data_IF_625399089396
#
_entry.id   IF_625399089396
#
_cell.length_a   1.000
_cell.length_b   1.000
_cell.length_c   1.000
_cell.angle_alpha   90.00
_cell.angle_beta   90.00
_cell.angle_gamma   90.00
#
_symmetry.space_group_name_H-M   'P 1'
#
loop_
_entity.id
_entity.type
_entity.pdbx_description
1 polymer ?
#
# COMPACT_ATOMS: atom_id res chain seq x y z
N UNK A 1 -21.35 -25.93 -120.25
CA UNK A 1 -20.04 -25.00 -119.61
C UNK A 1 -20.01 -25.66 -118.24
N UNK A 2 -19.42 -26.55 -117.89
CA UNK A 2 -17.38 -26.39 -117.88
C UNK A 2 -17.21 -25.03 -116.98
N UNK A 3 -16.77 -25.59 -115.55
CA UNK A 3 -15.43 -25.88 -115.20
C UNK A 3 -15.11 -26.96 -114.21
N UNK A 4 -14.31 -27.81 -114.14
CA UNK A 4 -13.38 -29.02 -113.37
C UNK A 4 -12.69 -28.26 -112.30
N UNK A 5 -12.67 -28.86 -111.40
CA UNK A 5 -10.68 -28.65 -110.52
C UNK A 5 -10.65 -27.91 -110.09
N UNK A 6 -10.39 -27.69 -108.62
CA UNK A 6 -8.75 -28.31 -107.72
C UNK A 6 -8.77 -28.13 -106.36
N UNK A 7 -7.93 -29.39 -105.61
CA UNK A 7 -7.86 -30.02 -104.68
C UNK A 7 -6.75 -29.74 -104.33
N UNK A 8 -6.62 -29.06 -103.03
CA UNK A 8 -6.13 -28.62 -101.60
C UNK A 8 -6.15 -29.38 -100.31
N UNK A 9 -5.62 -30.47 -100.19
CA UNK A 9 -6.15 -30.77 -98.88
C UNK A 9 -5.34 -29.96 -97.67
N UNK A 10 -5.71 -29.17 -97.43
CA UNK A 10 -4.88 -28.35 -95.85
C UNK A 10 -5.48 -28.82 -94.71
N UNK A 11 -4.32 -29.80 -94.81
CA UNK A 11 -4.46 -30.60 -93.19
C UNK A 11 -3.87 -29.88 -91.78
N UNK A 12 -5.07 -28.68 -91.73
CA UNK A 12 -4.86 -28.02 -90.72
C UNK A 12 -4.83 -28.87 -89.22
N UNK A 13 -4.06 -28.70 -88.29
CA UNK A 13 -4.56 -29.65 -87.01
C UNK A 13 -5.22 -29.68 -86.48
N UNK A 14 -6.10 -30.77 -86.26
CA UNK A 14 -7.03 -31.10 -85.36
C UNK A 14 -6.88 -30.59 -84.04
N UNK A 15 -7.96 -29.69 -83.23
CA UNK A 15 -8.33 -28.70 -82.39
C UNK A 15 -7.72 -30.07 -81.42
N UNK A 16 -6.48 -29.72 -80.20
CA UNK A 16 -5.53 -30.59 -79.37
C UNK A 16 -6.93 -29.95 -78.29
N UNK A 17 -7.29 -31.74 -77.62
CA UNK A 17 -8.28 -31.80 -77.06
C UNK A 17 -8.32 -30.99 -75.69
N UNK A 18 -9.37 -30.72 -75.60
CA UNK A 18 -10.10 -29.62 -74.10
C UNK A 18 -9.08 -30.52 -73.14
N UNK A 19 -8.23 -29.79 -72.40
CA UNK A 19 -8.28 -30.10 -71.31
C UNK A 19 -9.23 -29.67 -70.52
N UNK A 20 -10.46 -30.51 -70.00
CA UNK A 20 -11.38 -30.63 -69.25
C UNK A 20 -10.18 -30.80 -67.44
N UNK A 21 -10.18 -29.77 -67.35
CA UNK A 21 -9.57 -29.42 -66.01
C UNK A 21 -10.54 -29.89 -65.09
N UNK A 22 -10.63 -31.08 -64.70
CA UNK A 22 -11.35 -31.45 -63.77
C UNK A 22 -11.40 -30.73 -62.64
N UNK A 23 -12.06 -30.47 -61.88
CA UNK A 23 -12.02 -29.60 -60.53
C UNK A 23 -11.15 -30.97 -59.31
N UNK A 24 -9.92 -29.63 -59.19
CA UNK A 24 -9.24 -30.29 -58.53
C UNK A 24 -10.13 -30.69 -57.36
N UNK A 25 -9.86 -32.13 -56.57
CA UNK A 25 -9.80 -32.46 -55.56
C UNK A 25 -10.08 -31.50 -54.10
N UNK A 26 -9.26 -30.79 -53.92
CA UNK A 26 -9.30 -29.41 -53.26
C UNK A 26 -10.34 -28.72 -53.73
N UNK A 27 -10.73 -28.43 -54.91
CA UNK A 27 -12.21 -27.43 -54.61
C UNK A 27 -13.32 -28.35 -54.73
N UNK A 28 -13.40 -29.39 -54.80
CA UNK A 28 -14.27 -30.21 -54.80
C UNK A 28 -14.46 -30.40 -53.54
N UNK A 29 -13.88 -30.40 -52.73
CA UNK A 29 -13.73 -30.05 -51.27
C UNK A 29 -14.31 -29.13 -50.58
N UNK A 30 -13.61 -27.79 -51.44
CA UNK A 30 -14.33 -26.27 -50.31
C UNK A 30 -15.26 -26.25 -51.25
N UNK A 31 -16.31 -26.86 -51.92
CA UNK A 31 -17.04 -26.47 -52.83
C UNK A 31 -18.08 -27.71 -51.89
N UNK A 32 -17.86 -28.31 -51.24
CA UNK A 32 -19.22 -29.73 -50.83
C UNK A 32 -18.99 -29.21 -49.26
N UNK A 33 -17.94 -28.18 -48.87
CA UNK A 33 -17.78 -27.86 -47.49
C UNK A 33 -18.13 -26.34 -47.31
N UNK A 34 -18.40 -25.80 -48.30
CA UNK A 34 -18.28 -24.31 -48.76
C UNK A 34 -19.27 -22.87 -47.50
N UNK A 35 -20.55 -24.01 -47.72
CA UNK A 35 -21.40 -23.26 -46.15
C UNK A 35 -21.15 -23.68 -44.91
N UNK A 36 -20.08 -24.75 -44.98
CA UNK A 36 -19.98 -25.59 -43.28
C UNK A 36 -18.51 -24.39 -42.69
N UNK A 37 -17.79 -24.30 -44.07
CA UNK A 37 -16.02 -23.14 -43.68
C UNK A 37 -16.44 -21.46 -43.43
N UNK A 38 -17.59 -20.94 -44.12
CA UNK A 38 -18.24 -19.93 -44.19
C UNK A 38 -18.97 -20.06 -42.71
N UNK A 39 -19.53 -20.66 -42.43
CA UNK A 39 -20.30 -21.18 -41.00
C UNK A 39 -18.93 -20.51 -40.15
N UNK A 40 -18.22 -21.78 -40.09
CA UNK A 40 -16.77 -22.05 -39.13
C UNK A 40 -16.36 -20.86 -39.65
N UNK A 41 -15.86 -19.91 -40.12
CA UNK A 41 -15.32 -18.81 -40.38
C UNK A 41 -15.32 -17.41 -39.92
N UNK A 42 -17.21 -17.31 -39.96
CA UNK A 42 -17.62 -16.43 -38.73
C UNK A 42 -17.94 -16.49 -37.82
N UNK A 43 -17.89 -17.62 -37.15
CA UNK A 43 -17.76 -18.16 -36.10
C UNK A 43 -16.62 -17.54 -35.15
N UNK A 44 -15.50 -18.14 -36.08
CA UNK A 44 -14.14 -17.45 -35.46
C UNK A 44 -13.81 -16.47 -35.51
N UNK A 45 -14.28 -15.44 -35.97
CA UNK A 45 -14.73 -13.66 -36.48
C UNK A 45 -15.04 -13.29 -35.46
N UNK A 46 -16.70 -14.04 -35.04
CA UNK A 46 -16.87 -13.82 -33.44
C UNK A 46 -16.42 -13.61 -32.44
N UNK A 47 -15.39 -15.15 -32.48
CA UNK A 47 -15.14 -15.59 -30.60
C UNK A 47 -13.82 -14.49 -30.94
N UNK A 48 -13.00 -13.79 -32.02
CA UNK A 48 -12.05 -13.09 -31.76
C UNK A 48 -12.44 -11.76 -31.58
N UNK A 49 -13.82 -11.10 -32.12
CA UNK A 49 -14.06 -9.75 -31.78
C UNK A 49 -14.86 -10.18 -30.28
N UNK A 50 -15.18 -10.78 -29.74
CA UNK A 50 -15.79 -11.45 -27.99
C UNK A 50 -14.20 -11.08 -27.56
N UNK A 51 -13.44 -11.88 -27.66
CA UNK A 51 -12.16 -11.74 -27.12
C UNK A 51 -11.44 -10.21 -26.79
N UNK A 52 -11.65 -9.42 -28.02
CA UNK A 52 -10.81 -8.33 -27.99
C UNK A 52 -12.12 -7.59 -27.15
N UNK A 53 -13.30 -7.54 -27.13
CA UNK A 53 -14.22 -6.81 -26.19
C UNK A 53 -13.96 -7.53 -24.87
N UNK A 54 -13.77 -8.31 -24.45
CA UNK A 54 -13.38 -8.69 -23.28
C UNK A 54 -12.16 -8.01 -22.89
N UNK A 55 -11.25 -8.40 -23.13
CA UNK A 55 -9.74 -7.72 -23.35
C UNK A 55 -9.62 -5.94 -23.11
N UNK A 56 -11.03 -5.68 -23.98
CA UNK A 56 -10.93 -4.26 -24.05
C UNK A 56 -11.47 -3.33 -22.81
N UNK A 57 -12.63 -3.76 -22.34
CA UNK A 57 -12.94 -3.35 -20.98
C UNK A 57 -12.21 -3.68 -19.87
N UNK A 58 -11.23 -4.64 -19.83
CA UNK A 58 -10.37 -4.84 -18.44
C UNK A 58 -9.62 -3.57 -18.16
N UNK A 59 -9.63 -2.55 -19.62
CA UNK A 59 -8.59 -1.51 -19.53
C UNK A 59 -8.95 -0.54 -19.24
N UNK A 60 -10.62 -0.23 -19.49
CA UNK A 60 -11.12 0.84 -19.23
C UNK A 60 -11.38 0.99 -18.20
N UNK A 61 -11.84 -0.42 -17.43
CA UNK A 61 -12.52 -0.41 -16.03
C UNK A 61 -11.57 -0.12 -15.07
N UNK A 62 -9.97 -0.71 -14.99
CA UNK A 62 -8.28 -0.46 -14.56
C UNK A 62 -8.53 1.20 -14.82
N UNK A 63 -8.60 1.57 -15.80
CA UNK A 63 -8.12 3.01 -15.88
C UNK A 63 -8.94 4.34 -15.03
N UNK A 64 -10.32 3.68 -15.01
CA UNK A 64 -11.78 4.28 -14.14
C UNK A 64 -11.28 4.39 -12.27
N UNK A 65 -10.96 2.75 -12.22
CA UNK A 65 -10.42 2.48 -11.29
C UNK A 65 -9.54 3.26 -10.55
N UNK A 66 -8.39 3.40 -11.11
CA UNK A 66 -6.82 3.97 -11.23
C UNK A 66 -7.74 5.96 -11.08
N UNK A 67 -8.06 5.94 -11.73
CA UNK A 67 -8.72 7.73 -11.56
C UNK A 67 -9.67 8.10 -10.42
N UNK A 68 -10.32 6.90 -10.18
CA UNK A 68 -11.38 7.07 -8.69
C UNK A 68 -10.23 6.80 -7.63
N UNK A 69 -9.28 6.59 -7.12
CA UNK A 69 -8.15 5.88 -6.36
C UNK A 69 -7.56 7.45 -6.39
N UNK A 70 -6.82 7.96 -8.05
CA UNK A 70 -6.36 9.34 -7.72
C UNK A 70 -6.94 10.94 -7.58
N UNK A 71 -8.73 10.59 -7.32
CA UNK A 71 -9.56 12.02 -7.09
C UNK A 71 -9.24 11.88 -5.17
N UNK A 72 -9.42 10.59 -4.96
CA UNK A 72 -9.89 10.13 -3.33
C UNK A 72 -8.83 11.41 -2.49
N UNK A 73 -9.37 11.76 -1.54
CA UNK A 73 -8.23 12.87 -0.51
C UNK A 73 -8.56 12.64 0.96
N UNK A 74 -9.84 11.91 0.75
CA UNK A 74 -10.23 11.93 2.74
C UNK A 74 -10.61 10.35 2.78
N UNK A 75 -10.67 9.86 4.29
CA UNK A 75 -10.91 8.83 4.76
C UNK A 75 -12.32 8.67 4.03
N UNK A 76 -13.69 8.91 3.98
CA UNK A 76 -14.64 8.24 3.19
C UNK A 76 -14.56 8.31 1.42
N UNK A 77 -13.70 9.10 1.25
CA UNK A 77 -13.10 8.98 -0.68
C UNK A 77 -13.25 7.20 -0.53
N UNK A 78 -11.90 7.10 0.07
CA UNK A 78 -10.83 6.16 0.14
C UNK A 78 -11.53 5.03 0.68
N UNK A 79 -12.87 5.20 1.17
CA UNK A 79 -13.34 3.89 1.80
C UNK A 79 -14.72 3.67 0.51
N UNK A 80 -15.41 4.61 -0.19
CA UNK A 80 -16.14 4.33 -1.22
C UNK A 80 -15.13 3.40 -2.38
N UNK A 81 -14.22 4.36 -2.47
CA UNK A 81 -13.18 3.36 -4.06
C UNK A 81 -12.56 1.71 -3.11
N UNK A 82 -12.49 1.81 -2.16
CA UNK A 82 -12.18 0.04 -1.40
C UNK A 82 -13.51 -0.45 -1.80
N UNK A 83 -14.92 0.21 -1.72
CA UNK A 83 -16.09 -0.48 -1.99
C UNK A 83 -16.13 -0.88 -3.50
N UNK A 84 -16.35 0.06 -4.05
CA UNK A 84 -16.21 0.07 -5.65
C UNK A 84 -15.54 -0.79 -6.56
N UNK A 85 -14.17 -0.30 -6.03
CA UNK A 85 -13.00 -1.13 -6.92
C UNK A 85 -12.65 -2.74 -6.07
N UNK A 86 -13.61 -3.46 -5.10
CA UNK A 86 -13.47 -4.52 -4.50
C UNK A 86 -12.69 -5.66 -4.87
N UNK A 87 -11.89 -6.08 -4.66
CA UNK A 87 -10.70 -6.90 -5.42
C UNK A 87 -9.90 -6.22 -6.12
N UNK A 88 -9.69 -4.83 -6.55
CA UNK A 88 -8.92 -4.68 -7.28
C UNK A 88 -7.82 -3.69 -6.63
N UNK A 89 -6.67 -3.74 -7.54
CA UNK A 89 -5.45 -2.69 -6.91
C UNK A 89 -5.82 -1.48 -6.38
N UNK A 90 -6.94 -0.83 -7.32
CA UNK A 90 -7.18 0.34 -7.05
C UNK A 90 -8.33 0.76 -5.33
N UNK A 91 -8.42 -0.75 -5.29
CA UNK A 91 -9.38 -0.65 -3.62
C UNK A 91 -8.29 -1.12 -2.88
N UNK A 92 -7.55 -1.90 -3.17
CA UNK A 92 -6.48 -1.81 -2.08
C UNK A 92 -5.36 -0.58 -1.61
N UNK A 93 -5.12 0.06 -2.77
CA UNK A 93 -4.42 1.09 -2.58
C UNK A 93 -5.26 1.96 -1.46
N UNK A 94 -6.82 1.82 -1.79
CA UNK A 94 -7.42 2.91 -1.08
C UNK A 94 -7.52 2.72 0.60
N UNK A 95 -7.55 1.28 0.86
CA UNK A 95 -7.19 0.70 1.90
C UNK A 95 -6.10 1.20 2.86
N UNK A 96 -5.53 1.54 1.51
CA UNK A 96 -3.83 1.50 2.46
C UNK A 96 -3.62 3.26 2.89
N UNK A 97 -4.20 3.92 2.19
CA UNK A 97 -4.31 5.33 2.27
C UNK A 97 -5.14 5.79 3.40
N UNK A 98 -6.59 5.35 3.47
CA UNK A 98 -7.24 5.27 4.43
C UNK A 98 -6.75 4.62 5.76
N UNK A 99 -6.10 3.48 6.19
CA UNK A 99 -5.23 3.09 7.17
C UNK A 99 -4.21 4.59 7.47
N UNK A 100 -4.12 4.87 6.65
CA UNK A 100 -2.78 6.04 7.18
C UNK A 100 -3.45 7.04 7.56
N UNK A 101 -4.78 7.57 6.95
CA UNK A 101 -4.98 8.77 7.50
C UNK A 101 -6.14 8.44 8.59
N UNK A 102 -6.58 7.41 9.26
CA UNK A 102 -6.91 6.77 10.42
C UNK A 102 -6.10 7.17 11.48
N UNK A 103 -4.76 6.27 11.39
CA UNK A 103 -3.55 6.34 12.30
C UNK A 103 -3.47 8.04 12.13
N UNK A 104 -3.17 9.10 11.50
CA UNK A 104 -2.88 10.29 11.73
C UNK A 104 -4.32 11.17 12.11
N UNK A 105 -5.77 10.53 12.02
CA UNK A 105 -6.50 11.08 12.89
C UNK A 105 -6.64 10.00 14.44
N UNK A 106 -5.51 10.00 14.94
CA UNK A 106 -5.47 8.81 16.15
C UNK A 106 -6.37 7.66 16.07
N UNK A 107 -6.99 7.40 15.10
CA UNK A 107 -8.16 6.32 15.26
C UNK A 107 -6.93 4.74 14.85
N UNK A 108 -6.47 4.92 15.99
CA UNK A 108 -5.27 3.40 15.81
C UNK A 108 -5.50 2.31 15.08
N UNK A 109 -7.01 1.83 16.09
CA UNK A 109 -7.20 0.46 16.06
C UNK A 109 -8.33 0.37 14.73
N UNK A 110 -8.69 0.99 14.13
CA UNK A 110 -9.59 1.09 13.20
C UNK A 110 -8.53 1.46 11.74
N UNK A 111 -7.53 1.56 12.12
CA UNK A 111 -6.25 1.38 10.87
C UNK A 111 -5.39 0.77 11.05
N UNK A 112 -5.44 -0.71 11.87
CA UNK A 112 -4.86 -1.89 12.11
C UNK A 112 -5.71 -2.37 11.83
N UNK A 113 -6.94 -2.35 12.11
CA UNK A 113 -8.18 -3.38 10.95
C UNK A 113 -8.78 -3.41 9.29
N UNK A 114 -8.60 -1.65 9.09
CA UNK A 114 -8.09 -1.97 7.39
C UNK A 114 -6.89 -2.39 6.83
N UNK A 115 -5.62 -2.07 7.70
CA UNK A 115 -4.55 -2.77 7.12
C UNK A 115 -4.73 -4.48 7.09
N UNK A 116 -5.29 -5.05 8.17
CA UNK A 116 -5.25 -6.59 8.22
C UNK A 116 -6.41 -6.95 7.58
N UNK A 117 -7.35 -5.97 7.40
CA UNK A 117 -8.15 -6.56 6.12
C UNK A 117 -7.20 -6.25 4.82
N UNK A 118 -6.54 -5.60 4.56
CA UNK A 118 -6.00 -5.31 3.55
C UNK A 118 -4.86 -6.37 2.46
N UNK A 119 -4.32 -6.34 3.97
CA UNK A 119 -3.01 -7.69 3.28
C UNK A 119 -3.68 -9.23 3.36
N UNK A 120 -4.96 -9.25 4.00
CA UNK A 120 -5.83 -10.67 4.04
C UNK A 120 -6.51 -10.34 2.32
N UNK A 121 -7.06 -9.68 2.24
CA UNK A 121 -7.89 -9.80 1.15
C UNK A 121 -6.87 -9.65 -0.49
N UNK A 122 -6.00 -8.73 -0.20
CA UNK A 122 -5.21 -8.11 -1.34
C UNK A 122 -3.97 -8.90 -0.78
N UNK A 123 -3.11 -10.30 -1.44
CA UNK A 123 -2.39 -10.47 -0.93
C UNK A 123 -1.32 -10.94 -2.26
N UNK A 124 -1.56 -10.40 -3.24
CA UNK A 124 -0.88 -10.49 -4.69
C UNK A 124 -0.96 -8.85 -5.20
N UNK A 125 -1.28 -8.04 -4.10
CA UNK A 125 -0.92 -6.45 -4.61
C UNK A 125 0.34 -6.07 -4.52
N UNK A 126 0.37 -5.41 -5.26
CA UNK A 126 2.06 -4.58 -5.23
C UNK A 126 2.27 -3.96 -4.43
N UNK A 127 1.67 -3.52 -3.06
CA UNK A 127 1.47 -3.03 -2.23
C UNK A 127 1.51 -3.77 -0.75
N UNK A 128 1.15 -4.63 -1.07
CA UNK A 128 1.09 -5.90 0.19
C UNK A 128 2.19 -6.02 1.18
N UNK A 129 3.45 -5.84 0.68
CA UNK A 129 4.68 -5.84 1.63
C UNK A 129 4.72 -4.14 2.37
N UNK A 130 4.22 -3.27 1.68
CA UNK A 130 3.98 -1.77 2.44
C UNK A 130 2.97 -1.87 3.01
N UNK A 131 1.84 -2.55 3.38
CA UNK A 131 0.44 -3.48 4.03
C UNK A 131 1.39 -3.66 5.36
N UNK A 132 1.76 -4.68 5.31
CA UNK A 132 2.78 -5.35 6.70
C UNK A 132 3.63 -4.35 7.03
N UNK A 133 4.39 -3.86 6.64
CA UNK A 133 5.56 -2.90 7.06
C UNK A 133 4.71 -2.05 7.97
N UNK A 134 3.57 -1.47 7.46
CA UNK A 134 2.88 -0.36 8.40
C UNK A 134 2.18 -0.83 9.50
N UNK A 135 1.41 -2.01 9.10
CA UNK A 135 1.17 -2.88 10.11
C UNK A 135 2.06 -3.17 11.29
N UNK A 136 3.10 -3.28 10.90
CA UNK A 136 4.64 -3.69 11.75
C UNK A 136 4.76 -2.54 12.79
N UNK A 137 5.17 -1.32 11.93
CA UNK A 137 5.22 0.24 12.48
C UNK A 137 4.12 0.58 13.36
N UNK A 138 2.86 -0.10 12.91
CA UNK A 138 1.40 0.69 13.60
C UNK A 138 1.74 -0.39 15.75
N UNK A 139 1.72 -1.51 15.43
CA UNK A 139 1.55 -2.61 16.22
C UNK A 139 2.83 -2.19 17.34
N UNK A 140 4.28 -2.06 16.59
CA UNK A 140 5.24 -1.33 17.46
C UNK A 140 4.83 -0.86 18.28
N UNK A 141 4.56 0.51 17.54
CA UNK A 141 4.30 2.25 18.46
C UNK A 141 2.81 1.76 19.23
N UNK A 142 2.28 0.99 19.25
CA UNK A 142 1.39 0.41 20.31
C UNK A 142 1.75 -0.91 21.55
N UNK A 143 3.47 -1.15 21.20
CA UNK A 143 4.16 -1.72 21.80
C UNK A 143 3.48 -3.60 21.98
N UNK A 144 2.49 -4.08 20.72
CA UNK A 144 2.40 -5.30 20.69
C UNK A 144 3.61 -5.80 19.40
N UNK A 145 5.09 -5.89 20.71
CA UNK A 145 5.73 -6.45 19.99
C UNK A 145 5.95 -7.31 18.78
N UNK A 146 5.33 -8.76 19.58
CA UNK A 146 4.73 -9.76 18.61
C UNK A 146 4.36 -9.91 17.47
N UNK A 147 3.44 -9.02 17.31
CA UNK A 147 2.87 -8.37 16.02
C UNK A 147 3.41 -7.83 15.54
N UNK A 148 3.86 -6.81 15.89
CA UNK A 148 5.25 -5.82 15.12
C UNK A 148 6.10 -7.08 14.30
N UNK A 149 6.40 -7.80 14.86
CA UNK A 149 7.70 -8.79 14.42
C UNK A 149 7.25 -9.99 12.58
N UNK A 150 6.01 -10.34 13.45
CA UNK A 150 5.31 -11.41 12.91
C UNK A 150 4.29 -10.25 11.63
N UNK A 151 3.87 -9.54 11.22
CA UNK A 151 4.03 -8.47 10.54
C UNK A 151 5.40 -7.92 9.41
N UNK A 152 6.43 -7.45 10.30
CA UNK A 152 7.86 -7.50 9.81
C UNK A 152 8.68 -8.05 8.90
N UNK A 153 8.08 -9.68 9.55
CA UNK A 153 8.39 -10.78 8.70
C UNK A 153 7.87 -11.00 7.56
N UNK A 154 6.29 -10.81 7.52
CA UNK A 154 5.77 -11.02 6.68
C UNK A 154 5.83 -9.61 5.29
N UNK A 155 6.12 -8.84 5.76
CA UNK A 155 7.19 -7.36 4.56
C UNK A 155 8.16 -7.90 4.15
N UNK A 156 9.00 -8.39 5.14
CA UNK A 156 10.34 -8.60 4.62
C UNK A 156 10.87 -10.46 3.72
N UNK A 157 9.26 -11.21 3.63
CA UNK A 157 9.18 -11.50 2.80
C UNK A 157 8.78 -11.36 1.21
N UNK A 158 8.12 -10.24 1.28
CA UNK A 158 7.74 -9.84 0.16
C UNK A 158 8.83 -9.12 -0.90
N UNK A 159 8.70 -9.06 -2.00
CA UNK A 159 9.59 -8.98 -2.84
C UNK A 159 9.54 -7.23 -3.25
N UNK A 160 8.97 -6.65 -2.30
CA UNK A 160 8.99 -5.19 -1.94
C UNK A 160 10.34 -3.84 -1.83
N UNK A 161 9.73 -2.85 -1.97
CA UNK A 161 10.57 -1.54 -1.49
C UNK A 161 11.05 -1.98 -0.47
N UNK A 162 9.65 -2.01 0.53
CA UNK A 162 9.66 -2.14 2.10
C UNK A 162 10.34 -2.96 2.68
N UNK A 163 10.72 -4.20 2.08
CA UNK A 163 11.22 -5.35 2.50
C UNK A 163 12.75 -5.45 3.47
N UNK A 164 13.42 -4.07 2.70
CA UNK A 164 14.57 -3.82 3.59
C UNK A 164 14.99 -3.37 4.46
N UNK A 165 13.61 -1.92 4.84
CA UNK A 165 13.95 -1.47 6.07
C UNK A 165 12.83 -2.07 6.96
N UNK A 166 11.84 -3.46 6.81
CA UNK A 166 11.06 -4.58 8.00
C UNK A 166 12.05 -5.13 8.27
N UNK A 167 13.07 -5.59 7.37
CA UNK A 167 14.19 -6.24 7.68
C UNK A 167 15.07 -5.65 9.20
N UNK A 168 15.40 -3.94 8.42
CA UNK A 168 16.38 -3.48 9.51
C UNK A 168 15.20 -3.11 10.99
N UNK A 169 13.98 -2.70 10.66
CA UNK A 169 12.76 -3.13 11.98
C UNK A 169 13.02 -4.40 12.58
N UNK A 170 13.52 -5.16 12.08
CA UNK A 170 13.09 -6.93 12.95
C UNK A 170 14.39 -6.87 13.58
N UNK A 171 15.96 -6.54 13.52
CA UNK A 171 17.12 -6.31 13.82
C UNK A 171 16.84 -4.86 15.29
N UNK A 172 15.84 -3.81 14.91
CA UNK A 172 15.76 -2.99 15.87
C UNK A 172 14.97 -3.41 17.38
N UNK A 173 13.78 -4.42 16.53
CA UNK A 173 13.00 -5.12 17.48
C UNK A 173 13.91 -5.99 18.36
N UNK A 174 14.94 -6.70 17.85
CA UNK A 174 15.48 -7.98 18.54
C UNK A 174 16.54 -6.93 19.46
N UNK A 175 16.98 -5.88 19.08
CA UNK A 175 17.95 -4.81 20.27
C UNK A 175 16.47 -4.30 21.76
N UNK A 176 15.35 -4.41 21.04
CA UNK A 176 14.62 -3.94 21.86
C UNK A 176 14.04 -4.45 22.95
N UNK A 177 14.52 -6.27 22.53
CA UNK A 177 14.10 -7.08 23.05
C UNK A 177 15.23 -7.77 24.18
N UNK A 178 16.58 -6.69 23.49
CA UNK A 178 18.11 -7.56 24.42
C UNK A 178 18.69 -8.68 23.84
N UNK A 179 18.28 -9.02 22.52
CA UNK A 179 19.05 -9.95 21.99
C UNK A 179 20.10 -9.33 20.93
N UNK A 180 21.08 -8.96 21.82
CA UNK A 180 22.53 -8.21 20.79
C UNK A 180 22.92 -8.91 19.45
N UNK A 181 23.15 -10.08 20.05
CA UNK A 181 23.65 -11.03 19.12
C UNK A 181 22.73 -11.51 17.91
N UNK A 182 21.44 -11.44 18.24
CA UNK A 182 20.75 -11.88 16.69
C UNK A 182 20.40 -10.57 16.20
N UNK A 183 20.36 -9.35 16.98
CA UNK A 183 20.27 -8.38 16.43
C UNK A 183 21.30 -7.81 15.03
N UNK A 184 22.20 -7.75 15.76
CA UNK A 184 23.78 -8.52 14.81
C UNK A 184 23.43 -8.63 13.75
N UNK A 185 23.36 -10.48 14.07
CA UNK A 185 23.48 -11.20 12.61
C UNK A 185 22.27 -10.49 11.70
N UNK A 186 21.42 -10.11 11.96
CA UNK A 186 20.31 -9.15 11.11
C UNK A 186 20.93 -8.18 10.47
N UNK A 187 21.27 -7.16 10.86
CA UNK A 187 22.57 -6.32 10.66
C UNK A 187 23.18 -6.52 9.19
N UNK A 188 23.72 -7.48 9.95
CA UNK A 188 25.76 -8.11 8.76
C UNK A 188 24.81 -8.59 8.17
N UNK A 189 23.43 -9.53 8.09
CA UNK A 189 22.54 -9.26 6.48
C UNK A 189 22.41 -9.02 5.67
N UNK A 190 21.95 -7.48 6.27
CA UNK A 190 21.72 -6.42 5.25
C UNK A 190 22.91 -5.70 4.79
N UNK A 191 23.75 -5.68 5.20
CA UNK A 191 25.29 -5.47 4.89
C UNK A 191 26.21 -6.18 3.82
N UNK A 192 25.91 -7.17 3.49
CA UNK A 192 25.97 -8.61 3.07
C UNK A 192 25.21 -8.57 1.57
N UNK A 193 23.95 -8.17 1.73
CA UNK A 193 22.66 -8.69 0.46
C UNK A 193 23.02 -7.68 0.03
N UNK A 194 22.63 -6.30 0.34
CA UNK A 194 22.81 -5.01 -0.32
C UNK A 194 23.97 -4.01 -0.48
N UNK A 195 24.52 -4.76 -1.02
CA UNK A 195 26.14 -4.14 -1.30
C UNK A 195 25.90 -3.30 -2.48
N UNK A 196 24.56 -3.40 -3.15
CA UNK A 196 24.73 -2.53 -4.66
C UNK A 196 23.44 -1.66 -4.67
N UNK A 197 22.39 -2.29 -3.77
CA UNK A 197 20.84 -1.98 -3.91
C UNK A 197 20.84 -1.18 -2.18
N UNK A 198 19.65 -0.83 -2.21
CA UNK A 198 19.05 -0.19 -0.18
C UNK A 198 20.10 0.22 -0.03
N UNK A 199 21.33 1.48 -0.21
CA UNK A 199 22.79 2.00 0.13
C UNK A 199 21.54 2.55 1.53
N UNK A 200 20.77 3.02 1.50
CA UNK A 200 20.42 3.91 2.68
C UNK A 200 20.32 2.59 4.06
N UNK A 201 19.33 1.82 3.45
CA UNK A 201 19.05 0.97 4.84
C UNK A 201 20.78 0.01 5.19
N UNK A 202 21.18 -0.38 4.19
CA UNK A 202 22.87 -0.78 4.63
C UNK A 202 23.50 0.34 5.13
N UNK A 203 23.61 1.69 5.04
CA UNK A 203 24.07 2.85 5.90
C UNK A 203 23.37 2.94 7.76
N UNK A 204 22.06 2.47 7.67
CA UNK A 204 21.31 2.52 8.93
C UNK A 204 21.63 1.43 9.79
N UNK A 205 21.82 0.04 9.11
CA UNK A 205 22.08 -0.73 9.44
C UNK A 205 23.52 -1.14 10.26
N UNK A 206 24.84 -0.41 9.54
CA UNK A 206 25.83 -0.06 9.84
C UNK A 206 26.15 0.47 11.01
N UNK A 207 25.20 1.53 10.78
CA UNK A 207 25.08 2.57 12.30
C UNK A 207 24.53 1.84 13.28
N UNK A 208 23.31 1.28 13.39
CA UNK A 208 22.80 0.45 13.95
C UNK A 208 24.27 -0.99 14.87
N UNK A 209 24.59 -1.42 13.90
CA UNK A 209 26.09 -2.02 14.22
C UNK A 209 26.93 -1.59 14.94
N UNK A 210 27.56 -0.42 15.10
CA UNK A 210 28.27 0.17 15.87
C UNK A 210 27.45 0.61 17.18
N UNK A 211 26.56 0.68 17.08
CA UNK A 211 25.48 1.11 18.80
C UNK A 211 25.25 -0.36 19.28
N UNK A 212 25.45 -1.28 18.83
CA UNK A 212 24.91 -2.70 19.68
C UNK A 212 26.42 -2.74 20.99
N UNK A 213 27.29 -2.48 20.17
CA UNK A 213 28.31 -2.63 21.20
C UNK A 213 28.69 -2.00 22.10
N UNK A 214 28.12 -0.47 22.49
CA UNK A 214 28.08 0.47 22.81
C UNK A 214 27.27 0.53 24.27
N UNK A 215 27.89 0.24 25.56
CA UNK A 215 27.29 0.12 26.34
C UNK A 215 26.73 1.99 26.76
N UNK A 216 25.63 1.52 26.82
CA UNK A 216 24.73 2.92 27.88
C UNK A 216 25.97 3.31 29.13
N UNK A 217 26.27 4.75 29.08
CA UNK A 217 26.80 5.84 30.10
C UNK A 217 25.94 5.56 31.04
N UNK A 218 26.47 4.65 32.49
CA UNK A 218 25.87 4.25 33.01
C UNK A 218 26.20 5.63 34.60
N UNK A 219 25.29 6.21 34.47
CA UNK A 219 24.75 7.62 35.66
C UNK A 219 25.33 7.24 36.53
N UNK A 220 26.81 7.99 36.68
CA UNK A 220 27.39 7.75 37.82
C UNK A 220 26.49 8.22 39.01
N UNK A 221 25.70 7.45 40.24
CA UNK A 221 25.18 8.00 40.77
C UNK A 221 25.38 9.20 41.92
N UNK A 222 24.95 10.56 41.82
CA UNK A 222 25.32 11.70 42.32
C UNK A 222 26.15 10.90 43.89
N UNK A 223 27.18 11.17 43.87
CA UNK A 223 28.20 11.19 45.33
C UNK A 223 26.92 12.19 46.48
N UNK A 224 27.26 11.36 47.48
CA UNK A 224 26.39 12.41 48.59
C UNK A 224 26.63 13.96 48.83
N UNK A 225 25.98 14.56 49.34
CA UNK A 225 26.77 16.20 49.26
C UNK A 225 26.86 16.35 50.79
N UNK A 226 28.03 16.45 50.76
CA UNK A 226 28.64 17.46 51.79
C UNK A 226 29.37 18.30 51.69
N UNK A 227 30.13 19.09 52.45
CA UNK A 227 28.94 19.69 54.39
C UNK A 227 28.33 21.20 53.51
N UNK A 228 26.73 21.78 54.77
CA UNK A 228 26.49 22.51 54.75
C UNK A 228 27.56 24.01 55.23
N UNK A 229 27.93 24.79 54.84
CA UNK A 229 28.04 26.23 54.67
C UNK A 229 27.72 26.62 55.74
N UNK A 230 27.95 26.66 57.25
CA UNK A 230 27.45 27.33 58.20
C UNK A 230 28.03 28.72 57.86
N UNK A 231 26.57 29.80 57.92
CA UNK A 231 27.24 31.40 57.89
C UNK A 231 28.25 31.76 59.24
N UNK A 232 29.17 31.82 59.20
CA UNK A 232 30.01 32.92 60.33
C UNK A 232 30.03 33.95 59.88
N UNK A 233 29.76 34.87 60.80
CA UNK A 233 29.63 36.41 60.70
C UNK A 233 30.43 37.21 60.13
N UNK A 234 30.16 38.18 59.60
CA UNK A 234 31.28 39.33 59.25
C UNK A 234 32.21 39.27 60.03
N UNK A 235 33.40 40.03 58.71
CA UNK A 235 34.89 40.96 59.59
C UNK A 235 35.22 41.28 57.80
N UNK A 236 34.73 42.79 57.52
CA UNK A 236 35.05 43.69 57.16
C UNK A 236 35.82 44.10 55.37
N UNK A 237 35.18 44.66 54.55
CA UNK A 237 35.50 45.12 53.43
C UNK A 237 36.67 45.40 52.71
N UNK A 238 38.17 44.72 51.92
CA UNK A 238 39.21 45.62 51.58
C UNK A 238 38.94 46.42 50.14
N UNK A 239 38.54 47.56 50.20
CA UNK A 239 38.46 48.47 49.10
C UNK A 239 39.65 48.29 47.68
N UNK A 240 39.18 47.84 46.98
CA UNK A 240 40.64 48.11 45.56
C UNK A 240 40.28 49.30 45.28
N UNK A 241 41.07 50.43 44.65
CA UNK A 241 40.51 51.28 43.97
C UNK A 241 40.60 51.08 42.20
N UNK A 242 39.71 51.65 41.50
CA UNK A 242 39.56 52.06 40.18
C UNK A 242 39.04 51.34 39.31
N UNK A 243 38.27 50.53 39.15
CA UNK A 243 37.48 50.50 37.83
C UNK A 243 35.94 50.46 38.02
N UNK A 244 35.27 51.89 37.34
CA UNK A 244 34.15 51.23 37.07
C UNK A 244 33.65 50.88 35.98
N UNK A 245 32.67 49.71 36.12
CA UNK A 245 31.77 49.14 35.17
C UNK A 245 30.31 49.45 35.68
N UNK A 246 29.71 50.62 34.61
CA UNK A 246 28.50 50.65 34.74
C UNK A 246 27.14 49.69 34.80
N UNK A 247 25.91 49.80 35.52
CA UNK A 247 25.31 49.23 36.01
C UNK A 247 24.00 49.04 34.47
N UNK A 248 23.79 47.78 33.97
CA UNK A 248 22.33 47.57 33.53
C UNK A 248 21.65 45.92 33.45
N UNK A 249 21.24 45.90 34.82
CA UNK A 249 19.48 45.46 34.76
C UNK A 249 19.37 43.85 34.52
N UNK A 250 18.42 43.60 35.32
CA UNK A 250 18.41 41.32 35.26
C UNK A 250 17.28 41.29 34.65
N UNK A 251 16.79 39.74 34.41
CA UNK A 251 16.27 38.88 34.13
C UNK A 251 14.80 38.73 34.75
N UNK A 252 13.91 38.92 34.41
CA UNK A 252 12.37 38.57 34.63
C UNK A 252 11.99 37.35 34.44
N UNK A 253 11.70 36.39 35.45
CA UNK A 253 10.58 35.41 35.27
C UNK A 253 9.59 35.15 35.35
N UNK A 254 9.44 34.71 34.82
CA UNK A 254 7.51 34.11 34.52
C UNK A 254 7.30 33.01 35.35
N UNK A 255 5.79 33.02 36.37
CA UNK A 255 5.60 32.01 36.98
C UNK A 255 3.37 31.70 36.25
N UNK A 256 3.41 30.42 36.22
CA UNK A 256 2.31 29.94 35.98
C UNK A 256 1.05 29.68 37.16
N UNK A 257 -0.02 29.36 36.72
CA UNK A 257 -1.63 30.19 36.45
C UNK A 257 -2.33 29.58 37.35
N UNK A 258 -3.56 30.58 36.58
CA UNK A 258 -5.00 30.41 37.99
C UNK A 258 -5.80 30.80 36.67
N UNK A 259 -7.07 29.98 36.95
CA UNK A 259 -8.44 30.08 36.78
C UNK A 259 -9.25 30.98 35.81
N UNK A 260 -10.30 30.77 35.37
CA UNK A 260 -11.37 30.93 34.53
C UNK A 260 -12.11 32.28 35.41
N UNK A 261 -13.03 32.84 33.90
CA UNK A 261 -15.12 33.04 34.61
C UNK A 261 -15.88 32.36 33.50
N UNK A 262 -16.50 32.20 34.46
CA UNK A 262 -18.17 32.13 33.64
C UNK A 262 -18.82 33.02 32.19
N UNK A 263 -19.67 32.29 31.55
CA UNK A 263 -20.95 32.32 31.11
C UNK A 263 -21.62 34.06 30.43
N UNK A 264 -21.56 34.07 29.08
CA UNK A 264 -22.85 34.81 29.04
C UNK A 264 -24.11 33.64 27.99
N UNK A 265 -25.26 34.43 28.45
CA UNK A 265 -26.34 33.85 27.90
C UNK A 265 -26.62 34.65 26.81
N UNK A 266 -27.44 33.38 25.74
CA UNK A 266 -28.59 34.09 24.62
C UNK A 266 -29.34 33.18 23.80
N UNK A 267 -30.08 32.94 24.59
CA UNK A 267 -31.72 32.13 23.93
C UNK A 267 -32.49 32.12 23.16
N UNK A 268 -32.69 31.53 22.01
CA UNK A 268 -34.10 31.60 21.19
C UNK A 268 -34.16 30.65 19.89
N UNK A 269 -34.57 29.60 20.42
CA UNK A 269 -36.10 29.79 20.24
C UNK A 269 -36.22 28.46 18.57
N UNK A 270 -36.74 27.02 18.66
CA UNK A 270 -38.14 26.67 19.44
C UNK A 270 -39.22 26.12 18.35
N UNK A 271 -38.78 24.80 18.33
CA UNK A 271 -40.29 24.05 18.06
C UNK A 271 -40.05 22.51 18.08
N UNK A 272 -40.82 22.06 18.51
CA UNK A 272 -41.16 20.64 19.23
C UNK A 272 -41.40 19.23 18.00
N UNK A 273 -41.55 18.10 18.76
CA UNK A 273 -41.85 17.03 17.96
C UNK A 273 -42.56 16.67 17.86
N UNK A 274 -42.81 15.17 16.89
CA UNK A 274 -44.09 14.85 16.28
C UNK A 274 -43.48 13.40 16.73
N UNK A 275 -43.74 12.55 17.37
CA UNK A 275 -44.30 11.26 17.83
C UNK A 275 -45.00 9.93 16.34
N UNK A 276 -43.72 9.37 16.45
CA UNK A 276 -45.01 8.18 15.47
C UNK A 276 -43.61 6.80 15.89
N UNK A 277 -43.81 6.36 16.92
CA UNK A 277 -45.10 5.00 17.12
C UNK A 277 -44.64 3.68 15.96
N UNK A 278 -44.13 2.35 16.91
CA UNK A 278 -44.70 1.04 16.37
C UNK A 278 -43.96 0.69 14.92
N UNK A 279 -43.10 -0.40 14.19
CA UNK A 279 -43.65 -1.59 15.10
C UNK A 279 -42.27 -3.01 14.73
N UNK A 280 -42.36 -3.29 15.61
CA UNK A 280 -41.53 -4.77 16.14
C UNK A 280 -42.20 -5.93 15.10
N UNK A 281 -41.81 -7.02 14.40
CA UNK A 281 -42.37 -8.38 14.83
C UNK A 281 -41.21 -9.49 14.94
N UNK A 282 -41.39 -10.41 16.04
CA UNK A 282 -41.18 -11.46 15.79
C UNK A 282 -39.80 -12.21 15.30
N UNK A 283 -39.37 -12.61 16.16
CA UNK A 283 -38.42 -14.16 15.33
C UNK A 283 -40.04 -15.50 15.47
N UNK A 284 -39.51 -16.42 14.76
CA UNK A 284 -40.31 -17.94 15.26
C UNK A 284 -38.80 -19.08 15.22
N UNK A 285 -38.72 -19.20 17.20
CA UNK A 285 -38.41 -20.53 17.40
C UNK A 285 -37.79 -21.33 16.53
N UNK A 286 -37.06 -22.06 17.50
CA UNK A 286 -36.37 -23.78 16.27
C UNK A 286 -37.32 -24.81 16.01
N UNK A 287 -36.13 -25.11 15.27
CA UNK A 287 -36.52 -27.01 15.39
C UNK A 287 -35.86 -27.50 14.61
N UNK A 288 -35.01 -28.23 15.76
CA UNK A 288 -34.23 -29.77 16.03
C UNK A 288 -35.14 -30.98 15.70
N UNK A 289 -34.85 -31.95 15.13
CA UNK A 289 -35.30 -32.94 15.14
C UNK A 289 -35.48 -33.76 13.92
N UNK A 290 -34.70 -34.50 13.18
CA UNK A 290 -34.70 -35.51 12.16
C UNK A 290 -34.34 -35.15 10.87
#
# INVERSE_FOLDING_TARGET
MSEKNEQNPDNGPSPIGEISQEPSAFEAFLDANQKKLIIFGILVIFCLVGYVFVKGWDKIDKEKAAAAFAEARTGPQYQAVSQEYDGENAGGSAMLLKAQLLWSDQQQQEAIEVLETFVSKYPEHPAVGSGYASLGSYQQQLKNLDKAREAFEMAAKSESAASSLALLSLGDLELQAGKDEDAKKIYEKIISEYESSHLQVKSMAQNRLKLVNVQSPSEKKSEPTQPTITPEAATSPITVPGITPEISQPVEKIPQPEAAPELENSSEGGTEPTSEKSVEPEAPIGSSSE
#
